data_IF_586455657759
#
_entry.id   IF_586455657759
#
_cell.length_a   1.000
_cell.length_b   1.000
_cell.length_c   1.000
_cell.angle_alpha   90.00
_cell.angle_beta   90.00
_cell.angle_gamma   90.00
#
_symmetry.space_group_name_H-M   'P 1'
#
loop_
_entity.id
_entity.type
_entity.pdbx_description
1 polymer ?
#
# COMPACT_ATOMS: atom_id res chain seq x y z
N UNK A 1 -26.28 11.06 29.80
CA UNK A 1 -25.09 10.84 29.27
C UNK A 1 -25.23 9.38 28.05
N UNK A 2 -26.04 8.87 28.45
CA UNK A 2 -26.43 7.66 27.27
C UNK A 2 -26.71 8.23 25.75
N UNK A 3 -28.14 9.05 25.43
CA UNK A 3 -27.98 9.54 24.30
C UNK A 3 -26.56 10.02 23.39
N UNK A 4 -26.11 10.63 24.34
CA UNK A 4 -24.11 11.28 23.38
C UNK A 4 -23.56 10.10 23.37
N UNK A 5 -23.68 8.67 23.92
CA UNK A 5 -22.99 7.68 23.80
C UNK A 5 -23.26 7.24 22.15
N UNK A 6 -24.42 7.08 22.59
CA UNK A 6 -25.06 6.30 20.96
C UNK A 6 -25.10 7.00 19.49
N UNK A 7 -25.15 9.01 19.68
CA UNK A 7 -25.24 9.36 18.77
C UNK A 7 -23.32 9.31 17.96
N UNK A 8 -22.35 9.21 19.16
CA UNK A 8 -21.22 9.03 18.91
C UNK A 8 -20.71 8.03 18.16
N UNK A 9 -21.47 7.15 18.30
CA UNK A 9 -21.43 5.62 17.64
C UNK A 9 -21.66 5.64 16.50
N UNK A 10 -22.97 6.32 16.30
CA UNK A 10 -23.56 6.25 15.37
C UNK A 10 -22.28 7.64 14.05
N UNK A 11 -21.95 7.90 14.41
CA UNK A 11 -21.15 9.13 14.15
C UNK A 11 -19.92 8.29 13.04
N UNK A 12 -19.50 7.55 14.52
CA UNK A 12 -18.27 6.80 13.98
C UNK A 12 -18.31 6.14 12.81
N UNK A 13 -19.89 4.83 13.33
CA UNK A 13 -20.07 4.38 12.18
C UNK A 13 -20.07 4.62 10.69
N UNK A 14 -20.69 5.73 10.59
CA UNK A 14 -20.81 6.74 9.12
C UNK A 14 -19.19 6.98 9.05
N UNK A 15 -18.85 7.37 9.57
CA UNK A 15 -17.42 7.92 9.29
C UNK A 15 -16.63 6.54 8.51
N UNK A 16 -16.65 5.39 9.03
CA UNK A 16 -15.99 4.53 8.82
C UNK A 16 -16.66 4.23 7.39
N UNK A 17 -17.84 4.49 7.36
CA UNK A 17 -18.57 3.41 5.73
C UNK A 17 -17.94 4.33 4.89
N UNK A 18 -18.14 5.87 5.38
CA UNK A 18 -17.47 6.81 4.14
C UNK A 18 -16.08 6.37 4.25
N UNK A 19 -15.31 5.94 4.88
CA UNK A 19 -14.12 5.74 4.83
C UNK A 19 -13.82 4.50 4.15
N UNK A 20 -14.59 3.77 4.10
CA UNK A 20 -14.35 2.56 3.22
C UNK A 20 -15.43 2.81 1.63
N UNK A 21 -15.92 3.50 1.44
CA UNK A 21 -16.43 4.07 0.11
C UNK A 21 -15.32 4.96 -0.53
N UNK A 22 -14.39 5.76 0.27
CA UNK A 22 -13.31 6.93 -0.36
C UNK A 22 -12.39 5.41 -0.73
N UNK A 23 -11.87 4.76 0.06
CA UNK A 23 -10.76 3.79 0.06
C UNK A 23 -11.38 2.55 -1.07
N UNK A 24 -12.71 1.99 -1.10
CA UNK A 24 -13.08 1.40 -2.42
C UNK A 24 -12.98 2.42 -3.98
N UNK A 25 -13.37 3.53 -3.67
CA UNK A 25 -13.03 4.52 -4.73
C UNK A 25 -11.76 4.35 -5.42
N UNK A 26 -10.75 4.76 -3.98
CA UNK A 26 -9.37 4.81 -4.81
C UNK A 26 -9.11 3.42 -5.55
N UNK A 27 -8.98 2.52 -4.85
CA UNK A 27 -8.69 0.98 -5.37
C UNK A 27 -9.52 0.95 -6.39
N UNK A 28 -10.58 1.10 -6.86
CA UNK A 28 -11.06 1.04 -8.69
C UNK A 28 -10.50 1.56 -9.03
N UNK A 29 -9.86 3.46 -8.64
CA UNK A 29 -9.66 3.99 -10.10
C UNK A 29 -8.01 3.25 -10.33
N UNK A 30 -7.03 2.78 -9.28
CA UNK A 30 -6.00 2.63 -9.14
C UNK A 30 -5.87 1.40 -9.73
N UNK A 31 -6.74 0.47 -10.25
CA UNK A 31 -7.20 -1.32 -10.88
C UNK A 31 -6.95 -0.41 -12.10
N UNK A 32 -8.12 0.93 -12.07
CA UNK A 32 -8.59 0.99 -13.74
C UNK A 32 -6.66 1.43 -14.29
N UNK A 33 -6.10 2.49 -13.80
CA UNK A 33 -4.80 2.94 -13.97
C UNK A 33 -4.24 1.69 -14.38
N UNK A 34 -3.93 0.61 -13.74
CA UNK A 34 -2.73 -0.18 -13.92
C UNK A 34 -3.30 -1.25 -14.74
N UNK A 35 -4.21 -1.64 -15.06
CA UNK A 35 -5.04 -1.98 -16.35
C UNK A 35 -4.59 -1.49 -17.84
N UNK A 36 -4.79 0.02 -17.56
CA UNK A 36 -5.06 1.01 -18.36
C UNK A 36 -2.92 0.84 -18.78
N UNK A 37 -2.61 1.08 -18.13
CA UNK A 37 -0.45 1.22 -17.95
C UNK A 37 -0.29 0.19 -18.53
N UNK A 38 -0.94 -1.25 -18.39
CA UNK A 38 -0.37 -2.35 -19.13
C UNK A 38 1.26 -2.97 -18.47
N UNK A 39 1.30 -2.21 -17.34
CA UNK A 39 2.48 -2.27 -16.65
C UNK A 39 2.66 -3.76 -15.75
N UNK A 40 2.76 -4.96 -16.38
CA UNK A 40 3.39 -6.00 -15.16
C UNK A 40 4.12 -5.73 -14.46
N UNK A 41 3.98 -5.90 -13.11
CA UNK A 41 4.56 -5.63 -11.90
C UNK A 41 6.21 -6.88 -12.61
N UNK A 42 7.17 -5.55 -12.71
CA UNK A 42 8.81 -6.18 -13.28
C UNK A 42 9.37 -6.57 -12.08
N UNK A 43 9.75 -8.35 -11.38
CA UNK A 43 9.80 -8.82 -10.28
C UNK A 43 11.62 -7.55 -10.13
N UNK A 44 12.18 -7.48 -11.18
CA UNK A 44 13.44 -6.58 -10.90
C UNK A 44 13.86 -5.25 -11.89
N UNK A 45 14.15 -3.96 -11.95
CA UNK A 45 13.85 -3.27 -12.44
C UNK A 45 15.19 -3.37 -13.51
N UNK A 46 15.09 -2.96 -15.12
CA UNK A 46 15.93 -3.53 -16.04
C UNK A 46 17.38 -3.17 -15.87
N UNK A 47 18.05 -3.97 -16.52
CA UNK A 47 19.82 -3.73 -16.43
C UNK A 47 20.49 -1.73 -16.49
N UNK A 48 20.97 -1.81 -15.56
CA UNK A 48 21.07 -0.51 -15.45
C UNK A 48 20.42 0.73 -14.86
N UNK A 49 19.04 0.62 -14.33
CA UNK A 49 18.39 1.31 -13.59
C UNK A 49 18.66 1.90 -12.59
N UNK A 50 18.75 2.67 -11.66
CA UNK A 50 19.15 3.84 -10.80
C UNK A 50 18.76 2.98 -9.18
N UNK A 51 17.86 2.47 -9.01
CA UNK A 51 16.78 1.37 -8.22
C UNK A 51 17.13 -0.09 -8.25
N UNK A 52 18.21 -0.81 -9.15
CA UNK A 52 18.50 -1.70 -9.38
C UNK A 52 19.58 -2.30 -8.22
N UNK A 53 19.18 -3.14 -7.74
CA UNK A 53 20.41 -3.32 -6.29
C UNK A 53 21.78 -4.27 -7.20
N UNK A 54 23.04 -3.37 -6.74
CA UNK A 54 24.15 -3.38 -6.94
C UNK A 54 24.84 -4.99 -6.40
N UNK A 55 24.95 -5.67 -7.63
CA UNK A 55 25.39 -7.27 -7.27
C UNK A 55 26.92 -7.34 -6.11
N UNK A 56 27.33 -6.30 -6.85
CA UNK A 56 29.36 -5.99 -6.22
C UNK A 56 28.83 -5.64 -4.70
N UNK A 57 27.61 -4.71 -4.23
CA UNK A 57 27.65 -4.42 -3.07
C UNK A 57 27.14 -4.80 -1.95
N UNK A 58 27.03 -5.21 -0.84
CA UNK A 58 26.70 -6.05 0.27
C UNK A 58 25.80 -5.58 0.65
N UNK A 59 24.37 -6.11 0.98
CA UNK A 59 23.16 -4.75 1.95
C UNK A 59 23.86 -4.33 3.09
N UNK A 60 23.89 -3.38 3.40
CA UNK A 60 23.54 -2.68 4.47
C UNK A 60 22.74 -3.16 5.86
N UNK A 61 23.07 -3.37 6.69
CA UNK A 61 22.21 -4.06 7.95
C UNK A 61 20.69 -3.27 7.95
N UNK A 62 20.60 -1.89 7.30
CA UNK A 62 19.39 -1.52 7.31
C UNK A 62 18.64 -2.30 6.61
N UNK A 63 19.28 -1.95 4.95
CA UNK A 63 18.36 -2.91 3.81
C UNK A 63 18.21 -4.04 3.77
N UNK A 64 18.99 -5.21 4.98
CA UNK A 64 18.64 -6.45 4.86
C UNK A 64 17.23 -6.61 6.08
N UNK A 65 17.10 -5.27 6.75
CA UNK A 65 15.73 -5.73 7.85
C UNK A 65 15.01 -5.18 7.50
N UNK A 66 14.98 -3.87 6.34
CA UNK A 66 13.95 -3.70 5.20
C UNK A 66 13.63 -5.21 4.26
N UNK A 67 14.46 -5.66 3.70
CA UNK A 67 14.12 -6.79 3.09
C UNK A 67 13.32 -7.62 3.34
N UNK A 68 14.04 -8.47 5.30
CA UNK A 68 12.93 -9.38 6.04
C UNK A 68 11.53 -8.67 6.12
N UNK A 69 11.40 -7.16 5.87
CA UNK A 69 10.30 -6.63 6.28
C UNK A 69 8.85 -6.75 5.15
N UNK A 70 9.56 -6.67 4.13
CA UNK A 70 8.64 -6.86 2.71
C UNK A 70 8.39 -8.49 2.72
N UNK A 71 9.27 -9.31 3.12
CA UNK A 71 9.25 -10.66 2.26
C UNK A 71 8.25 -11.09 3.31
N UNK A 72 7.44 -10.73 4.62
CA UNK A 72 6.95 -11.09 5.74
C UNK A 72 5.28 -10.24 5.04
N UNK A 73 5.29 -9.56 4.12
CA UNK A 73 3.91 -8.93 3.84
C UNK A 73 3.47 -9.45 2.28
N UNK A 74 4.33 -10.43 2.01
CA UNK A 74 3.74 -11.68 1.08
C UNK A 74 2.58 -12.49 1.21
#
# INVERSE_FOLDING_TARGET
MVFARRVRRLARALMTDVWQCLVAVGATQLAGETARSGARPVDVPPPGHPERLRPDLPLTALERALLRDMGRVG
#
